data_IF_782030003060
#
_entry.id   IF_782030003060
#
_cell.length_a   1.000
_cell.length_b   1.000
_cell.length_c   1.000
_cell.angle_alpha   90.00
_cell.angle_beta   90.00
_cell.angle_gamma   90.00
#
_symmetry.space_group_name_H-M   'P 1'
#
loop_
_entity.id
_entity.type
_entity.pdbx_description
1 polymer ?
#
# COMPACT_ATOMS: atom_id res chain seq x y z
N UNK A 1 -3.11 -10.17 -18.26
CA UNK A 1 -2.34 -10.15 -17.39
C UNK A 1 -0.98 -9.56 -17.13
N UNK A 2 -0.13 -9.14 -16.52
CA UNK A 2 1.14 -8.49 -16.91
C UNK A 2 1.94 -9.61 -17.48
N UNK A 3 2.82 -9.44 -18.36
CA UNK A 3 3.61 -10.24 -18.90
C UNK A 3 5.46 -10.23 -18.39
N UNK A 4 6.34 -11.28 -18.03
CA UNK A 4 7.30 -11.33 -17.23
C UNK A 4 7.54 -11.46 -15.94
N UNK A 5 8.72 -10.68 -15.59
CA UNK A 5 8.99 -10.33 -14.30
C UNK A 5 8.36 -8.37 -13.84
N UNK A 6 8.00 -8.93 -12.76
CA UNK A 6 7.67 -7.23 -12.55
C UNK A 6 7.97 -6.32 -11.43
N UNK A 7 8.39 -4.92 -11.04
CA UNK A 7 8.88 -4.57 -9.80
C UNK A 7 7.66 -3.69 -9.18
N UNK A 8 7.18 -3.98 -7.91
CA UNK A 8 5.76 -3.14 -7.82
C UNK A 8 6.24 -2.38 -6.55
N UNK A 9 6.32 -1.17 -6.72
CA UNK A 9 6.22 0.10 -5.49
C UNK A 9 5.48 0.25 -4.79
N UNK A 10 5.20 0.37 -4.03
CA UNK A 10 4.08 0.78 -2.91
C UNK A 10 4.57 1.91 -1.98
N UNK A 11 3.74 3.28 -1.93
CA UNK A 11 4.28 3.83 -0.68
C UNK A 11 2.75 4.23 -0.16
N UNK A 12 2.46 3.82 0.79
CA UNK A 12 1.24 4.34 1.42
C UNK A 12 1.43 5.36 2.55
N UNK A 13 0.61 6.26 2.84
CA UNK A 13 1.04 7.76 3.41
C UNK A 13 -0.48 7.76 4.38
N UNK A 14 -0.70 8.33 5.29
CA UNK A 14 -1.43 8.31 6.03
C UNK A 14 -1.32 9.50 7.21
N UNK A 15 -2.88 10.30 7.87
CA UNK A 15 -2.47 11.16 8.37
C UNK A 15 -3.30 10.76 10.10
N UNK A 16 -2.61 10.79 11.18
CA UNK A 16 -3.27 10.69 11.91
C UNK A 16 -3.24 11.72 13.29
N UNK A 17 -4.14 12.10 13.67
CA UNK A 17 -4.00 13.14 14.93
C UNK A 17 -3.21 12.30 15.70
N UNK A 18 -2.43 13.33 16.80
CA UNK A 18 -1.62 13.19 18.05
C UNK A 18 -1.85 13.16 19.17
N UNK A 19 -2.08 12.07 20.47
CA UNK A 19 -2.17 11.84 21.32
C UNK A 19 -1.44 12.21 22.29
N UNK A 20 -0.51 13.70 22.68
CA UNK A 20 0.17 13.55 23.27
C UNK A 20 0.13 13.64 25.08
N UNK A 21 -1.17 13.24 25.34
CA UNK A 21 -1.30 12.41 26.98
C UNK A 21 -0.87 11.28 27.27
N UNK A 22 -0.33 10.39 25.60
CA UNK A 22 -0.09 9.02 26.12
C UNK A 22 1.07 8.74 25.62
N UNK A 23 2.06 8.64 26.65
CA UNK A 23 3.61 8.34 26.14
C UNK A 23 3.93 6.76 25.29
N UNK A 24 2.82 6.40 25.39
CA UNK A 24 3.03 4.70 25.16
C UNK A 24 2.58 4.53 23.70
N UNK A 25 1.59 5.96 23.00
CA UNK A 25 1.30 5.90 21.82
C UNK A 25 1.19 7.52 21.42
N UNK A 26 1.87 8.12 20.85
CA UNK A 26 2.22 9.21 20.35
C UNK A 26 1.05 9.90 19.00
N UNK A 27 0.30 8.91 18.38
CA UNK A 27 -0.71 8.78 17.09
C UNK A 27 -2.07 8.47 17.52
N UNK A 28 -3.26 8.40 17.39
CA UNK A 28 -4.65 7.73 17.72
C UNK A 28 -4.97 7.13 16.94
N UNK A 29 -3.77 6.55 15.72
CA UNK A 29 -4.02 5.30 14.69
C UNK A 29 -3.33 5.08 13.97
N UNK A 30 -3.17 3.30 13.77
CA UNK A 30 -2.34 2.81 12.94
C UNK A 30 -3.11 2.53 11.58
N UNK A 31 -2.51 2.25 10.86
CA UNK A 31 -2.83 1.22 9.50
C UNK A 31 -1.97 0.05 9.52
N UNK A 32 -2.96 -1.26 9.42
CA UNK A 32 -2.07 -2.54 8.94
C UNK A 32 -2.45 -2.62 7.58
N UNK A 33 -1.61 -2.53 6.25
CA UNK A 33 -1.38 -3.09 5.06
C UNK A 33 -1.12 -4.51 4.87
N UNK A 34 -2.09 -5.24 4.32
CA UNK A 34 -1.43 -6.93 3.88
C UNK A 34 -1.88 -6.50 2.35
N UNK A 35 -1.21 -7.48 1.29
CA UNK A 35 -1.15 -7.82 0.30
C UNK A 35 -1.77 -8.80 -0.46
N UNK A 36 -2.30 -9.16 -0.94
CA UNK A 36 -3.54 -10.17 -1.50
C UNK A 36 -2.95 -10.30 -2.83
N UNK A 37 -1.79 -11.89 -3.84
CA UNK A 37 -1.22 -11.07 -4.86
C UNK A 37 -2.09 -12.26 -5.92
N UNK A 38 -3.01 -12.89 -5.29
CA UNK A 38 -4.15 -14.05 -6.08
C UNK A 38 -5.14 -14.22 -5.18
N UNK A 39 -6.40 -13.81 -6.24
CA UNK A 39 -7.71 -13.75 -5.55
C UNK A 39 -8.07 -15.39 -5.42
N UNK A 40 -7.57 -15.83 -6.62
CA UNK A 40 -8.02 -17.10 -6.63
C UNK A 40 -7.48 -18.63 -5.12
N UNK A 41 -6.25 -17.76 -5.26
CA UNK A 41 -5.22 -19.07 -4.29
C UNK A 41 -6.25 -18.57 -2.64
N UNK A 42 -7.67 -19.37 -2.52
CA UNK A 42 -8.12 -19.38 -1.36
C UNK A 42 -7.98 -21.38 -0.77
N UNK A 43 -7.59 -21.53 0.30
CA UNK A 43 -7.14 -22.44 0.87
C UNK A 43 -8.83 -23.13 1.42
N UNK A 44 -9.24 -24.50 1.32
CA UNK A 44 -9.94 -25.09 1.77
C UNK A 44 -10.49 -24.79 3.30
N UNK A 45 -11.85 -24.41 3.23
CA UNK A 45 -12.12 -23.81 4.58
C UNK A 45 -11.89 -22.27 5.48
N UNK A 46 -11.54 -21.58 3.88
CA UNK A 46 -10.78 -20.03 4.47
C UNK A 46 -11.78 -19.54 3.22
N UNK A 47 -13.01 -18.44 3.93
CA UNK A 47 -13.02 -17.06 2.96
C UNK A 47 -12.62 -16.10 1.89
N UNK A 48 -11.58 -15.69 2.62
CA UNK A 48 -10.43 -14.61 1.92
C UNK A 48 -9.35 -15.97 1.32
N UNK A 49 -8.60 -15.46 0.53
CA UNK A 49 -7.34 -15.29 -0.80
C UNK A 49 -6.00 -15.59 -0.18
N UNK A 50 -5.29 -15.46 0.15
CA UNK A 50 -3.92 -16.12 0.83
C UNK A 50 -2.94 -14.73 1.04
N UNK A 51 -2.88 -13.96 2.18
CA UNK A 51 -1.73 -12.57 2.14
C UNK A 51 -0.52 -13.17 1.56
N UNK A 52 0.34 -12.21 1.61
CA UNK A 52 1.49 -11.99 1.29
C UNK A 52 2.12 -10.78 2.33
N UNK A 53 3.03 -10.50 2.57
CA UNK A 53 3.81 -9.28 3.55
C UNK A 53 4.11 -8.34 2.22
N UNK A 54 4.01 -7.46 2.05
CA UNK A 54 4.77 -6.18 0.97
C UNK A 54 5.71 -5.40 1.60
N UNK A 55 5.00 -4.73 2.94
CA UNK A 55 6.64 -3.89 3.29
C UNK A 55 7.03 -4.67 4.48
N UNK A 56 8.65 -4.35 4.23
CA UNK A 56 9.33 -5.14 5.12
C UNK A 56 9.26 -5.12 6.77
N UNK A 57 8.04 -5.62 7.33
CA UNK A 57 7.76 -6.17 8.30
C UNK A 57 9.00 -7.57 8.73
N UNK A 58 10.09 -7.27 9.72
CA UNK A 58 10.55 -8.58 9.69
C UNK A 58 9.26 -9.90 10.15
N UNK A 59 9.22 -10.79 9.71
CA UNK A 59 8.11 -11.50 9.84
C UNK A 59 7.72 -12.59 11.63
N UNK A 60 9.05 -12.47 11.83
CA UNK A 60 8.85 -12.35 13.45
C UNK A 60 9.72 -11.32 13.96
N UNK A 61 9.15 -10.39 14.68
CA UNK A 61 9.68 -9.30 15.42
C UNK A 61 8.67 -9.05 16.59
N UNK A 62 8.88 -8.94 17.65
CA UNK A 62 8.46 -8.57 18.91
C UNK A 62 7.94 -7.20 18.74
N UNK A 63 6.72 -7.00 19.49
CA UNK A 63 6.17 -5.63 19.75
C UNK A 63 7.26 -4.50 20.10
N UNK A 64 7.90 -4.80 20.88
CA UNK A 64 9.02 -3.69 21.19
C UNK A 64 10.16 -3.24 19.66
N UNK A 65 10.36 -4.48 19.28
CA UNK A 65 11.32 -3.99 17.55
C UNK A 65 10.64 -3.73 16.63
N UNK A 66 9.16 -3.40 16.72
CA UNK A 66 8.15 -2.65 15.83
C UNK A 66 7.96 -1.52 15.83
N UNK A 67 7.85 -1.52 17.28
CA UNK A 67 7.90 0.18 17.94
C UNK A 67 9.07 1.06 17.59
N UNK A 68 9.93 0.33 17.67
CA UNK A 68 11.51 0.91 17.30
C UNK A 68 11.98 1.49 16.32
N UNK A 69 12.07 0.19 15.07
CA UNK A 69 12.64 0.02 14.01
C UNK A 69 12.07 -0.05 13.06
N UNK A 70 10.71 -0.63 12.97
CA UNK A 70 9.67 -0.86 11.59
C UNK A 70 8.83 -0.55 11.51
N UNK A 71 8.29 0.90 11.64
CA UNK A 71 7.85 2.23 12.07
C UNK A 71 6.11 1.42 11.79
N UNK A 72 5.83 0.91 12.86
CA UNK A 72 4.73 0.82 13.86
C UNK A 72 4.06 2.29 14.13
N UNK A 73 4.60 2.88 14.08
CA UNK A 73 4.41 4.55 14.37
C UNK A 73 4.59 5.80 13.02
N UNK A 74 5.31 5.04 12.36
CA UNK A 74 5.51 6.02 10.98
C UNK A 74 4.20 5.93 10.39
N UNK A 75 4.21 7.48 9.91
CA UNK A 75 2.57 7.56 8.73
C UNK A 75 3.33 6.76 7.87
N UNK A 76 3.98 7.01 7.22
CA UNK A 76 4.46 6.36 6.07
C UNK A 76 5.17 4.81 5.58
N UNK A 77 4.48 3.79 4.88
CA UNK A 77 4.72 2.59 4.57
C UNK A 77 5.40 2.30 3.30
N UNK A 78 6.67 2.26 3.23
CA UNK A 78 7.39 2.23 1.99
C UNK A 78 7.39 0.54 1.97
N UNK A 79 7.60 -0.11 0.19
CA UNK A 79 7.53 -1.41 -0.16
C UNK A 79 8.31 -1.94 -1.13
N UNK A 80 8.96 -2.29 -1.63
CA UNK A 80 9.50 -2.65 -3.03
C UNK A 80 9.03 -4.55 -3.24
N UNK A 81 8.84 -4.96 -4.08
CA UNK A 81 9.06 -6.53 -4.42
C UNK A 81 8.96 -6.59 -6.12
N UNK A 82 9.82 -7.26 -6.36
CA UNK A 82 9.81 -8.18 -7.21
C UNK A 82 9.10 -9.43 -7.39
N UNK A 83 8.18 -9.81 -8.45
CA UNK A 83 7.08 -11.10 -8.49
C UNK A 83 6.86 -11.24 -10.20
N UNK A 84 6.61 -12.39 -10.24
CA UNK A 84 6.07 -12.76 -11.84
C UNK A 84 4.61 -12.10 -11.98
N UNK A 85 4.67 -11.72 -13.12
CA UNK A 85 3.27 -10.88 -13.50
C UNK A 85 2.18 -11.72 -13.27
N UNK A 86 2.49 -13.32 -14.17
CA UNK A 86 1.45 -14.07 -13.83
C UNK A 86 1.18 -14.87 -12.98
N UNK A 87 1.95 -14.49 -11.93
CA UNK A 87 1.29 -14.96 -10.27
C UNK A 87 0.38 -13.65 -10.02
N UNK A 88 -0.05 -12.78 -10.38
CA UNK A 88 -1.01 -11.32 -10.18
C UNK A 88 -2.09 -11.71 -10.79
N UNK A 89 -2.98 -11.86 -9.93
CA UNK A 89 -5.12 -12.57 -10.46
C UNK A 89 -5.89 -11.19 -9.49
N UNK A 90 -6.01 -10.43 -9.72
CA UNK A 90 -6.80 -9.45 -9.06
C UNK A 90 -6.39 -9.06 -7.51
N UNK A 91 -4.88 -8.51 -7.89
CA UNK A 91 -4.11 -8.00 -6.68
C UNK A 91 -4.82 -7.32 -5.98
N UNK A 92 -4.87 -6.91 -4.66
CA UNK A 92 -5.22 -5.84 -3.66
C UNK A 92 -4.32 -5.45 -2.55
N UNK A 93 -4.86 -4.34 -2.20
CA UNK A 93 -4.14 -4.47 -0.62
C UNK A 93 -5.31 -4.00 0.32
N UNK A 94 -5.78 -5.13 1.45
CA UNK A 94 -6.66 -5.02 2.30
C UNK A 94 -6.02 -3.92 3.65
N UNK A 95 -6.62 -2.74 3.81
CA UNK A 95 -6.25 -1.55 4.84
C UNK A 95 -6.92 -1.98 6.12
N UNK A 96 -6.39 -2.22 7.09
CA UNK A 96 -6.95 -2.42 8.32
C UNK A 96 -6.70 -1.34 9.29
N UNK A 97 -7.69 -0.57 9.52
CA UNK A 97 -7.72 0.91 10.32
C UNK A 97 -7.46 0.50 11.36
N UNK A 98 -6.55 0.60 12.52
CA UNK A 98 -6.30 0.44 14.05
C UNK A 98 -6.80 1.70 15.04
N UNK A 99 -7.91 2.30 15.21
CA UNK A 99 -8.39 3.25 15.81
C UNK A 99 -7.99 3.32 16.89
N UNK A 100 -7.20 4.38 17.76
CA UNK A 100 -6.73 3.88 19.39
C UNK A 100 -7.80 5.70 19.87
N UNK A 101 -8.10 5.56 21.21
CA UNK A 101 -8.00 6.84 22.04
C UNK A 101 -7.79 6.42 23.57
N UNK A 102 -6.92 6.77 23.91
CA UNK A 102 -6.19 6.46 25.78
C UNK A 102 -5.52 4.97 25.75
N UNK A 103 -5.18 4.68 24.82
CA UNK A 103 -4.74 3.14 24.81
C UNK A 103 -5.52 1.92 24.84
N UNK A 104 -6.78 2.81 24.21
CA UNK A 104 -7.96 1.64 24.23
C UNK A 104 -8.18 1.33 22.79
N UNK A 105 -8.84 0.18 21.91
CA UNK A 105 -9.23 0.54 20.76
C UNK A 105 -11.16 1.63 20.93
N UNK A 106 -11.08 2.06 19.74
CA UNK A 106 -12.00 2.85 19.78
C UNK A 106 -12.89 2.55 18.42
N UNK A 107 -13.87 2.27 18.94
CA UNK A 107 -15.07 1.94 17.58
C UNK A 107 -15.67 3.45 16.89
N UNK A 108 -15.29 4.81 17.85
CA UNK A 108 -15.69 5.68 17.36
C UNK A 108 -14.81 6.29 16.58
N UNK A 109 -13.96 6.19 15.97
CA UNK A 109 -12.64 6.94 15.26
C UNK A 109 -12.73 7.66 14.03
N UNK A 110 -12.44 8.45 14.14
CA UNK A 110 -13.03 9.85 12.56
C UNK A 110 -12.44 8.73 11.36
N UNK A 111 -12.55 9.11 10.02
CA UNK A 111 -12.36 8.95 9.21
C UNK A 111 -10.48 9.25 8.77
N UNK A 112 -9.61 8.55 8.54
CA UNK A 112 -8.45 8.89 8.57
C UNK A 112 -8.30 9.74 6.91
N UNK A 113 -7.25 9.95 6.40
CA UNK A 113 -7.25 10.54 5.12
C UNK A 113 -5.57 9.57 4.90
N UNK A 114 -5.98 9.21 3.81
CA UNK A 114 -4.80 8.29 3.37
C UNK A 114 -4.30 8.24 1.89
N UNK A 115 -3.31 7.98 1.22
CA UNK A 115 -2.77 8.24 -0.11
C UNK A 115 -2.01 6.92 -0.34
N UNK A 116 -2.24 6.34 -1.32
CA UNK A 116 -1.60 4.85 -1.99
C UNK A 116 -0.71 4.82 -3.34
N UNK A 117 0.29 5.30 -3.88
CA UNK A 117 1.05 5.29 -4.83
C UNK A 117 1.67 4.03 -5.29
N UNK A 118 1.25 3.78 -6.58
CA UNK A 118 1.94 2.20 -6.61
C UNK A 118 2.61 2.89 -8.13
N UNK A 119 3.97 2.74 -8.57
CA UNK A 119 4.73 2.14 -9.34
C UNK A 119 4.79 0.70 -9.98
N UNK A 120 4.09 0.89 -10.68
CA UNK A 120 4.79 -0.61 -11.51
C UNK A 120 5.61 -0.87 -12.44
N UNK A 121 6.83 -1.52 -12.62
CA UNK A 121 7.20 -1.50 -13.80
C UNK A 121 7.82 -2.96 -14.26
N UNK A 122 7.26 -3.32 -15.71
CA UNK A 122 7.42 -4.20 -16.40
C UNK A 122 7.97 -4.57 -17.70
N UNK A 123 9.04 -4.33 -17.66
CA UNK A 123 10.16 -4.56 -18.77
C UNK A 123 9.89 -5.19 -19.76
N UNK A 124 9.03 -6.11 -19.83
CA UNK A 124 8.54 -7.19 -20.60
C UNK A 124 7.27 -6.99 -21.81
N UNK A 125 6.60 -5.77 -20.80
CA UNK A 125 4.74 -5.48 -20.85
C UNK A 125 4.94 -4.48 -22.07
N UNK A 126 5.51 -4.43 -23.21
CA UNK A 126 5.73 -3.26 -23.50
C UNK A 126 4.45 -2.20 -24.05
N UNK A 127 3.36 -2.64 -24.04
CA UNK A 127 2.11 -1.72 -23.81
C UNK A 127 1.32 -1.43 -22.58
N UNK A 128 2.28 -1.52 -21.45
CA UNK A 128 1.79 -1.17 -19.66
C UNK A 128 0.69 0.11 -19.71
N UNK A 129 1.45 0.93 -20.13
CA UNK A 129 0.67 2.35 -19.96
C UNK A 129 -0.81 2.47 -21.03
N UNK A 130 -0.48 1.95 -21.90
CA UNK A 130 -1.80 2.20 -22.86
C UNK A 130 -2.89 0.85 -22.48
N UNK A 131 -2.53 0.01 -22.05
CA UNK A 131 -3.53 -0.82 -21.24
C UNK A 131 -3.87 -0.82 -19.96
N UNK A 132 -3.39 0.04 -19.03
CA UNK A 132 -3.63 0.54 -18.04
C UNK A 132 -4.57 1.80 -17.97
N UNK A 133 -4.80 2.79 -19.02
CA UNK A 133 -5.50 3.55 -19.34
C UNK A 133 -6.80 3.23 -20.08
N UNK A 134 -6.80 2.28 -21.02
CA UNK A 134 -8.05 1.58 -21.26
C UNK A 134 -8.38 0.53 -20.54
N UNK A 135 -7.73 0.14 -19.78
CA UNK A 135 -8.77 -0.25 -18.55
C UNK A 135 -9.53 0.22 -17.09
N UNK A 136 -8.68 1.08 -17.50
CA UNK A 136 -9.44 2.28 -15.54
C UNK A 136 -9.79 3.83 -16.60
N UNK A 137 -9.97 3.78 -17.65
CA UNK A 137 -10.50 5.62 -18.34
C UNK A 137 -11.74 5.81 -17.60
N UNK A 138 -12.14 5.04 -16.23
CA UNK A 138 -13.23 6.11 -15.97
C UNK A 138 -12.61 6.38 -14.24
N UNK A 139 -11.84 5.88 -14.49
CA UNK A 139 -10.99 5.66 -12.95
C UNK A 139 -9.91 6.85 -12.35
N UNK A 140 -8.94 6.60 -13.92
CA UNK A 140 -7.89 7.55 -13.76
C UNK A 140 -7.68 8.32 -14.75
N UNK A 141 -6.81 9.43 -14.32
CA UNK A 141 -6.73 10.78 -15.27
C UNK A 141 -5.37 10.40 -15.47
N UNK A 142 -4.70 10.38 -17.00
CA UNK A 142 -3.79 10.95 -17.40
C UNK A 142 -3.34 11.72 -17.00
N UNK A 143 -1.51 11.75 -16.16
CA UNK A 143 -0.72 13.39 -16.37
C UNK A 143 -0.59 13.66 -17.14
N UNK A 144 -1.33 15.52 -17.50
CA UNK A 144 -0.72 15.92 -19.06
C UNK A 144 0.66 16.90 -18.31
N UNK A 145 1.58 16.43 -19.58
CA UNK A 145 2.87 17.50 -19.40
C UNK A 145 2.60 18.44 -19.73
N UNK A 146 3.21 19.03 -18.91
CA UNK A 146 3.40 20.85 -19.05
C UNK A 146 4.42 21.20 -19.71
N UNK A 147 4.71 21.36 -21.07
CA UNK A 147 5.70 21.26 -21.92
C UNK A 147 5.56 22.98 -22.21
N UNK A 148 6.24 24.12 -21.00
CA UNK A 148 6.65 25.46 -21.73
C UNK A 148 7.78 25.23 -22.07
N UNK A 149 8.17 25.07 -22.80
CA UNK A 149 9.76 24.94 -23.62
C UNK A 149 9.75 26.67 -24.33
N UNK A 150 10.27 27.37 -23.65
CA UNK A 150 10.51 28.94 -24.27
C UNK A 150 11.46 28.80 -25.46
N UNK A 151 11.30 29.09 -26.49
CA UNK A 151 12.08 29.07 -27.78
C UNK A 151 12.98 30.02 -27.56
N UNK A 152 14.34 30.06 -27.07
CA UNK A 152 15.14 31.17 -27.11
C UNK A 152 15.53 31.56 -28.91
N UNK A 153 15.09 32.68 -29.62
CA UNK A 153 15.72 33.00 -30.67
C UNK A 153 17.04 33.52 -30.62
#
# INVERSE_FOLDING_TARGET
>A
GLTGNITLKATFCYASPTDPQDSAAYTRAGLEVTFRPDENNVKTGKANAETKGFFDLKKYSTEAERRSDMGKWETVLHGEKNMRGTTLNGPVFDIHYNARAGGAANTRAEKIRYALIISVEAPKHENLYNDILRAYQNILVPLQPQVSIPIRT
#
